data_IF_622076967118
#
_entry.id   IF_622076967118
#
_cell.length_a   1.000
_cell.length_b   1.000
_cell.length_c   1.000
_cell.angle_alpha   90.00
_cell.angle_beta   90.00
_cell.angle_gamma   90.00
#
_symmetry.space_group_name_H-M   'P 1'
#
loop_
_entity.id
_entity.type
_entity.pdbx_description
1 polymer ?
#
# COMPACT_ATOMS: atom_id res chain seq x y z
N UNK A 1 16.70 -23.33 -43.75
CA UNK A 1 16.28 -23.09 -42.29
C UNK A 1 17.50 -22.44 -42.09
N UNK A 2 18.56 -22.64 -41.81
CA UNK A 2 19.79 -21.85 -41.58
C UNK A 2 20.22 -20.65 -41.84
N UNK A 3 19.68 -20.21 -43.07
CA UNK A 3 19.51 -18.75 -43.60
C UNK A 3 18.77 -17.71 -43.11
N UNK A 4 17.30 -18.65 -42.91
CA UNK A 4 16.03 -17.86 -42.35
C UNK A 4 16.47 -17.44 -40.52
N UNK A 5 17.12 -18.64 -39.91
CA UNK A 5 17.56 -17.95 -38.29
C UNK A 5 18.25 -16.99 -38.53
N UNK A 6 19.34 -17.28 -39.56
CA UNK A 6 20.66 -16.10 -39.53
C UNK A 6 19.61 -14.55 -39.74
N UNK A 7 18.77 -14.59 -40.63
CA UNK A 7 18.31 -13.61 -41.12
C UNK A 7 16.94 -13.08 -40.26
N UNK A 8 16.42 -13.93 -39.00
CA UNK A 8 15.85 -13.08 -38.30
C UNK A 8 16.18 -12.81 -36.79
N UNK A 9 17.88 -13.20 -36.80
CA UNK A 9 18.63 -12.89 -35.39
C UNK A 9 19.31 -11.41 -35.69
N UNK A 10 19.77 -11.45 -37.47
CA UNK A 10 20.24 -10.04 -37.64
C UNK A 10 19.41 -9.09 -37.58
N UNK A 11 18.04 -9.01 -37.90
CA UNK A 11 16.42 -8.10 -37.78
C UNK A 11 16.91 -8.20 -36.52
N UNK A 12 16.44 -9.21 -35.89
CA UNK A 12 16.71 -8.79 -33.90
C UNK A 12 17.82 -8.11 -33.82
N UNK A 13 18.83 -8.23 -33.80
CA UNK A 13 20.13 -7.80 -33.62
C UNK A 13 19.54 -5.50 -33.51
N UNK A 14 19.60 -5.66 -34.97
CA UNK A 14 18.91 -4.32 -36.03
C UNK A 14 18.19 -4.00 -34.81
N UNK A 15 16.69 -4.30 -34.45
CA UNK A 15 15.54 -3.78 -33.85
C UNK A 15 16.39 -4.08 -32.70
N UNK A 16 17.34 -4.27 -31.68
CA UNK A 16 17.33 -3.69 -31.03
C UNK A 16 18.24 -2.49 -30.38
N UNK A 17 19.33 -2.84 -31.24
CA UNK A 17 20.41 -1.63 -31.37
C UNK A 17 19.66 -0.16 -32.01
N UNK A 18 18.54 -0.38 -32.49
CA UNK A 18 17.91 0.95 -32.90
C UNK A 18 16.53 1.40 -31.80
N UNK A 19 16.20 0.74 -31.37
CA UNK A 19 14.72 0.82 -30.90
C UNK A 19 14.84 0.41 -28.96
N UNK A 20 15.77 -0.19 -28.73
CA UNK A 20 16.05 -0.92 -26.98
C UNK A 20 16.79 0.89 -26.71
N UNK A 21 15.50 0.93 -25.47
CA UNK A 21 16.40 1.91 -24.68
C UNK A 21 16.60 1.89 -23.02
N UNK A 22 17.07 2.41 -22.18
CA UNK A 22 16.76 2.03 -20.90
C UNK A 22 15.84 3.76 -20.56
N UNK A 23 14.80 2.83 -19.68
CA UNK A 23 13.50 3.27 -18.95
C UNK A 23 12.81 3.30 -17.96
N UNK A 24 12.55 4.62 -16.98
CA UNK A 24 12.10 4.18 -16.22
C UNK A 24 10.27 3.97 -16.56
N UNK A 25 9.76 3.00 -15.88
CA UNK A 25 8.34 2.34 -16.37
C UNK A 25 7.69 2.34 -14.74
N UNK A 26 6.40 3.20 -14.83
CA UNK A 26 5.69 3.02 -13.91
C UNK A 26 4.02 2.23 -14.38
N UNK A 27 3.61 1.38 -13.25
CA UNK A 27 2.18 1.28 -13.19
C UNK A 27 1.58 1.99 -12.11
N UNK A 28 0.26 2.10 -12.42
CA UNK A 28 -0.41 2.66 -11.11
C UNK A 28 -1.91 2.23 -11.40
N UNK A 29 -2.70 1.70 -10.15
CA UNK A 29 -3.66 0.82 -10.29
C UNK A 29 -4.25 1.05 -8.93
N UNK A 30 -5.99 1.26 -9.28
CA UNK A 30 -6.91 1.04 -8.73
C UNK A 30 -7.58 0.12 -7.68
N UNK A 31 -6.90 0.29 -6.26
CA UNK A 31 -7.22 -0.70 -5.09
C UNK A 31 -8.68 -1.01 -5.09
N UNK A 32 -9.60 -2.80 -5.38
CA UNK A 32 -10.33 -2.63 -4.81
C UNK A 32 -11.63 -1.97 -6.16
N UNK A 33 -10.96 -1.84 -6.96
CA UNK A 33 -12.15 -1.08 -8.11
C UNK A 33 -12.96 -2.10 -8.76
N UNK A 34 -12.99 -3.02 -8.67
CA UNK A 34 -14.24 -4.35 -9.06
C UNK A 34 -15.06 -4.37 -8.24
N UNK A 35 -14.83 -4.28 -6.74
CA UNK A 35 -15.79 -4.52 -5.41
C UNK A 35 -16.23 -3.12 -6.21
N UNK A 36 -15.92 -1.74 -5.89
CA UNK A 36 -16.64 -0.44 -6.07
C UNK A 36 -17.22 -0.43 -7.03
N UNK A 37 -17.33 -0.89 -8.25
CA UNK A 37 -18.12 -0.55 -10.01
C UNK A 37 -19.55 -2.03 -9.05
N UNK A 38 -19.11 -3.02 -8.70
CA UNK A 38 -20.10 -3.86 -7.97
C UNK A 38 -21.37 -3.18 -7.40
N UNK A 39 -20.41 -2.47 -6.23
CA UNK A 39 -21.46 -1.69 -5.46
C UNK A 39 -21.95 -0.21 -5.58
N UNK A 40 -21.37 0.08 -6.58
CA UNK A 40 -21.72 1.87 -6.71
C UNK A 40 -22.22 2.02 -8.13
N UNK A 41 -22.20 1.18 -8.86
CA UNK A 41 -22.35 0.91 -10.46
C UNK A 41 -21.76 1.35 -11.28
N UNK A 42 -21.49 1.00 -12.28
CA UNK A 42 -20.50 1.39 -13.78
C UNK A 42 -20.41 3.46 -13.62
N UNK A 43 -21.37 4.45 -13.38
CA UNK A 43 -21.32 5.77 -13.52
C UNK A 43 -20.21 6.22 -12.07
N UNK A 44 -20.68 5.77 -10.98
CA UNK A 44 -19.59 6.08 -10.11
C UNK A 44 -18.12 5.25 -10.10
N UNK A 45 -18.24 4.17 -10.78
CA UNK A 45 -16.59 3.74 -10.98
C UNK A 45 -15.71 4.42 -12.58
N UNK A 46 -16.65 5.07 -13.30
CA UNK A 46 -16.21 5.46 -14.17
C UNK A 46 -15.67 7.10 -13.43
N UNK A 47 -16.64 7.74 -12.42
CA UNK A 47 -16.10 8.54 -11.90
C UNK A 47 -14.46 8.37 -11.23
N UNK A 48 -14.58 7.53 -10.35
CA UNK A 48 -13.20 7.00 -9.76
C UNK A 48 -12.24 7.07 -10.76
N UNK A 49 -12.31 6.34 -11.78
CA UNK A 49 -11.06 6.53 -12.76
C UNK A 49 -10.73 7.75 -13.48
N UNK A 50 -11.83 8.73 -13.77
CA UNK A 50 -11.19 9.61 -14.13
C UNK A 50 -10.94 10.33 -13.13
N UNK A 51 -10.93 10.49 -11.88
CA UNK A 51 -10.19 11.25 -11.08
C UNK A 51 -8.95 10.57 -10.69
N UNK A 52 -8.89 9.31 -11.25
CA UNK A 52 -7.31 8.95 -11.22
C UNK A 52 -6.62 9.17 -12.17
N UNK A 53 -6.94 9.43 -13.40
CA UNK A 53 -6.59 9.47 -14.30
C UNK A 53 -6.19 11.25 -14.40
N UNK A 54 -7.35 11.99 -13.62
CA UNK A 54 -6.53 13.48 -13.79
C UNK A 54 -5.77 13.67 -12.46
N UNK A 55 -5.68 12.83 -11.29
CA UNK A 55 -4.14 13.27 -10.51
C UNK A 55 -3.06 12.46 -11.07
N UNK A 56 -3.06 11.75 -11.84
CA UNK A 56 -1.85 11.46 -12.19
C UNK A 56 -1.35 12.51 -13.12
N UNK A 57 -2.18 12.91 -14.54
CA UNK A 57 -1.75 13.84 -15.55
C UNK A 57 -1.01 15.08 -14.13
N UNK A 58 -1.81 15.58 -13.05
CA UNK A 58 -1.46 16.48 -12.59
C UNK A 58 0.04 16.86 -11.94
N UNK A 59 -0.55 14.98 -11.17
CA UNK A 59 0.97 14.56 -10.59
C UNK A 59 2.11 14.73 -11.22
N UNK A 60 2.13 13.91 -12.39
CA UNK A 60 3.13 13.61 -13.42
C UNK A 60 4.19 14.36 -14.08
N UNK A 61 2.61 15.19 -14.81
CA UNK A 61 3.43 16.53 -15.69
C UNK A 61 4.51 17.60 -15.23
N UNK A 62 4.72 17.62 -14.27
CA UNK A 62 5.56 18.49 -13.68
C UNK A 62 6.91 17.99 -13.34
N UNK A 63 6.81 16.45 -13.66
CA UNK A 63 8.10 15.63 -13.89
C UNK A 63 8.06 14.86 -15.12
N UNK A 64 8.11 15.55 -16.12
CA UNK A 64 7.74 15.24 -17.30
C UNK A 64 7.40 13.92 -17.99
N UNK A 65 6.60 13.08 -17.13
CA UNK A 65 6.15 11.72 -16.96
C UNK A 65 5.45 11.70 -18.19
N UNK A 66 5.23 11.12 -18.88
CA UNK A 66 3.74 10.10 -19.72
C UNK A 66 3.06 9.05 -20.04
N UNK A 67 2.10 9.13 -19.93
CA UNK A 67 0.89 7.78 -19.91
C UNK A 67 1.46 7.62 -21.34
N UNK A 68 1.88 6.22 -21.01
CA UNK A 68 1.49 5.21 -22.53
C UNK A 68 0.68 4.74 -23.33
N UNK A 69 -0.10 3.95 -21.85
CA UNK A 69 -1.06 3.14 -22.29
C UNK A 69 -2.25 3.18 -21.09
N UNK A 70 -3.72 3.19 -20.78
CA UNK A 70 -4.50 2.72 -19.78
C UNK A 70 -5.66 1.48 -20.80
N UNK A 71 -5.40 0.62 -19.34
CA UNK A 71 -5.97 -0.57 -19.46
C UNK A 71 -7.00 -0.40 -18.55
N UNK A 72 -8.08 -0.45 -18.17
CA UNK A 72 -9.59 -0.37 -17.16
C UNK A 72 -9.31 0.48 -16.77
N UNK A 73 -8.93 0.05 -15.24
CA UNK A 73 -8.31 1.02 -14.22
C UNK A 73 -7.08 1.86 -14.18
N UNK A 74 -6.15 1.07 -14.59
CA UNK A 74 -5.03 1.24 -14.82
C UNK A 74 -4.18 1.77 -15.91
N UNK A 75 -3.05 2.61 -15.15
CA UNK A 75 -2.19 3.25 -16.26
C UNK A 75 -0.66 2.78 -16.14
N UNK A 76 -0.20 2.76 -17.52
CA UNK A 76 1.18 2.33 -17.74
C UNK A 76 1.68 4.01 -18.18
N UNK A 77 3.31 4.73 -17.25
CA UNK A 77 3.78 5.86 -17.52
C UNK A 77 5.38 5.33 -17.67
N UNK A 78 5.81 6.32 -18.28
CA UNK A 78 7.66 6.43 -18.51
C UNK A 78 8.05 7.30 -17.99
N UNK A 79 8.84 7.73 -17.91
CA UNK A 79 9.79 8.87 -17.15
C UNK A 79 11.04 9.17 -17.91
N UNK A 80 11.73 10.01 -18.19
CA UNK A 80 13.26 9.86 -18.13
C UNK A 80 14.00 10.04 -17.30
N UNK A 81 13.72 9.29 -16.23
CA UNK A 81 15.32 9.28 -14.83
C UNK A 81 14.07 8.95 -13.92
N UNK A 82 14.86 8.20 -13.10
CA UNK A 82 14.67 7.48 -11.64
C UNK A 82 14.40 8.53 -10.85
N UNK A 83 14.88 9.64 -10.59
CA UNK A 83 14.39 10.94 -9.87
C UNK A 83 12.88 11.37 -10.28
N UNK A 84 12.70 11.39 -11.27
CA UNK A 84 11.43 12.16 -11.73
C UNK A 84 10.47 11.68 -11.70
N UNK A 85 10.64 10.39 -12.16
CA UNK A 85 9.63 9.62 -11.75
C UNK A 85 9.45 9.38 -10.15
N UNK A 86 10.14 9.30 -8.85
CA UNK A 86 10.04 9.04 -7.53
C UNK A 86 9.18 10.07 -7.07
N UNK A 87 9.81 11.17 -7.56
CA UNK A 87 8.96 12.93 -7.57
C UNK A 87 7.41 12.38 -8.02
N UNK A 88 7.61 12.19 -9.42
CA UNK A 88 6.39 12.30 -9.89
C UNK A 88 5.20 11.74 -9.00
N UNK A 89 5.35 10.01 -9.04
CA UNK A 89 4.51 8.84 -8.13
C UNK A 89 4.04 9.52 -6.52
N UNK A 90 5.42 9.92 -5.97
CA UNK A 90 4.82 10.59 -4.75
C UNK A 90 4.26 12.09 -4.53
N UNK A 91 3.94 12.79 -5.41
CA UNK A 91 3.38 13.90 -5.52
C UNK A 91 1.66 13.34 -6.01
N UNK A 92 1.68 12.47 -6.99
CA UNK A 92 0.73 11.82 -7.21
C UNK A 92 -0.28 11.06 -5.85
N UNK A 93 0.64 10.65 -4.93
CA UNK A 93 -0.01 9.87 -3.47
C UNK A 93 -0.44 10.78 -3.01
N UNK A 94 0.44 12.07 -2.59
CA UNK A 94 -0.03 13.39 -2.07
C UNK A 94 -1.34 14.16 -2.38
N UNK A 95 -1.49 14.02 -3.87
CA UNK A 95 -2.67 14.41 -4.31
C UNK A 95 -3.78 13.04 -4.11
N UNK A 96 -3.89 12.37 -4.33
CA UNK A 96 -4.67 11.58 -3.70
C UNK A 96 -5.01 11.66 -2.43
N UNK A 97 -4.09 11.47 -1.35
CA UNK A 97 -4.26 11.92 -0.19
C UNK A 97 -5.34 13.19 0.39
N UNK A 98 -5.00 14.29 -0.47
CA UNK A 98 -6.13 15.51 -0.61
C UNK A 98 -7.11 15.17 -0.92
N UNK A 99 -7.12 14.61 -1.87
CA UNK A 99 -8.64 14.32 -2.74
C UNK A 99 -9.55 13.60 -1.30
N UNK A 100 -8.72 12.83 -1.00
CA UNK A 100 -9.92 11.67 -0.46
C UNK A 100 -10.29 12.53 1.65
N UNK A 101 -9.46 13.78 1.53
CA UNK A 101 -9.90 14.66 2.86
C UNK A 101 -11.30 14.92 2.74
N UNK A 102 -11.74 15.14 1.70
CA UNK A 102 -13.13 15.51 0.98
C UNK A 102 -14.49 14.44 0.92
N UNK A 103 -13.73 13.09 0.91
CA UNK A 103 -14.28 12.18 -0.22
C UNK A 103 -14.84 11.15 1.43
N UNK A 104 -16.17 10.96 1.65
CA UNK A 104 -16.65 9.87 2.22
C UNK A 104 -15.61 8.67 2.26
N UNK A 105 -15.27 7.37 3.33
CA UNK A 105 -14.77 6.56 3.39
C UNK A 105 -14.67 5.51 2.05
N UNK A 106 -16.31 5.21 1.87
CA UNK A 106 -16.29 4.21 0.57
C UNK A 106 -15.89 5.04 -0.99
N UNK A 107 -15.72 5.90 -1.09
CA UNK A 107 -15.49 6.69 -2.17
C UNK A 107 -14.13 7.51 -2.44
N UNK A 108 -13.02 6.74 -1.48
CA UNK A 108 -11.76 7.21 -1.22
C UNK A 108 -11.03 6.20 -2.60
N UNK A 109 -10.20 7.14 -2.96
CA UNK A 109 -8.92 6.92 -4.19
C UNK A 109 -8.40 6.23 -3.37
N UNK A 110 -8.17 4.67 -3.52
CA UNK A 110 -6.24 3.96 -3.30
C UNK A 110 -5.79 3.56 -4.75
N UNK A 111 -4.53 3.98 -4.49
CA UNK A 111 -4.31 3.86 -5.21
C UNK A 111 -2.27 2.99 -4.95
N UNK A 112 -1.82 1.85 -5.67
CA UNK A 112 -1.00 1.00 -5.53
C UNK A 112 -0.16 0.94 -6.61
N UNK A 113 1.13 1.55 -6.72
CA UNK A 113 2.18 1.94 -7.98
C UNK A 113 3.55 0.63 -7.76
N UNK A 114 3.77 0.27 -8.91
CA UNK A 114 5.37 -0.36 -9.31
C UNK A 114 6.11 0.00 -9.92
N UNK A 115 7.04 0.31 -9.83
CA UNK A 115 8.48 1.34 -10.62
C UNK A 115 9.27 0.01 -11.12
N UNK A 116 10.17 -0.12 -12.12
CA UNK A 116 10.98 -0.87 -13.18
C UNK A 116 11.97 0.12 -13.66
N UNK A 117 13.50 -0.09 -13.70
CA UNK A 117 14.41 0.28 -14.55
C UNK A 117 14.81 -0.54 -15.12
N UNK A 118 14.45 -0.61 -16.58
CA UNK A 118 14.88 -1.91 -17.64
C UNK A 118 14.80 -1.39 -19.06
N UNK A 119 15.57 -2.37 -19.59
CA UNK A 119 15.26 -1.99 -21.55
C UNK A 119 14.17 -2.05 -21.32
N UNK A 120 13.78 -1.47 -22.60
CA UNK A 120 12.09 -1.95 -23.74
C UNK A 120 12.50 -1.14 -24.94
N UNK A 121 11.72 -1.86 -25.69
CA UNK A 121 11.40 -1.60 -27.25
C UNK A 121 10.35 -0.07 -27.46
N UNK A 122 11.28 1.02 -27.92
CA UNK A 122 10.05 2.03 -28.53
C UNK A 122 10.35 2.52 -29.48
N UNK A 123 9.61 2.95 -30.00
CA UNK A 123 9.39 3.73 -31.22
C UNK A 123 9.59 4.99 -31.15
N UNK A 124 9.20 5.87 -29.59
CA UNK A 124 8.71 6.92 -29.32
C UNK A 124 6.72 7.16 -28.43
N UNK A 125 6.22 6.41 -29.13
CA UNK A 125 4.59 6.29 -28.76
C UNK A 125 4.69 5.50 -27.77
N UNK A 126 5.07 4.17 -28.63
CA UNK A 126 5.04 2.91 -27.94
C UNK A 126 5.85 2.61 -27.21
N UNK A 127 5.72 1.66 -26.45
CA UNK A 127 7.05 1.03 -25.49
C UNK A 127 6.51 -0.41 -24.92
N UNK A 128 6.93 -1.57 -25.63
CA UNK A 128 7.14 -2.56 -24.78
C UNK A 128 8.38 -3.68 -24.81
N UNK A 129 8.15 -4.45 -24.30
CA UNK A 129 9.74 -5.40 -23.52
C UNK A 129 8.99 -6.07 -22.09
N UNK A 130 9.87 -7.57 -21.89
CA UNK A 130 9.28 -7.87 -20.56
C UNK A 130 9.70 -6.76 -19.33
N UNK A 131 10.31 -5.86 -19.63
CA UNK A 131 10.57 -4.69 -18.44
C UNK A 131 9.32 -4.83 -17.83
N UNK A 132 8.48 -4.06 -19.29
CA UNK A 132 6.58 -3.53 -19.10
C UNK A 132 6.25 -4.65 -18.30
N UNK A 133 5.89 -6.30 -18.22
CA UNK A 133 5.60 -7.12 -17.78
C UNK A 133 5.80 -6.95 -16.12
N UNK A 134 7.33 -7.05 -15.94
CA UNK A 134 7.72 -7.45 -14.42
C UNK A 134 7.03 -5.49 -13.88
N UNK A 135 7.16 -4.89 -14.42
CA UNK A 135 6.86 -3.85 -13.97
C UNK A 135 4.85 -3.80 -13.37
N UNK A 136 4.42 -4.24 -14.03
CA UNK A 136 3.13 -4.45 -13.77
C UNK A 136 2.83 -5.45 -12.54
N UNK A 137 3.53 -6.41 -12.57
CA UNK A 137 3.49 -7.33 -11.73
C UNK A 137 4.20 -6.89 -10.33
N UNK A 138 4.89 -5.65 -10.11
CA UNK A 138 5.71 -4.92 -9.21
C UNK A 138 4.19 -4.22 -8.52
N UNK A 139 3.78 -3.24 -9.91
CA UNK A 139 2.54 -3.01 -9.23
C UNK A 139 1.40 -3.94 -8.62
N UNK A 140 0.95 -4.69 -9.16
CA UNK A 140 -0.04 -5.78 -8.36
C UNK A 140 0.52 -6.35 -7.45
N UNK A 141 1.49 -6.61 -6.73
CA UNK A 141 2.21 -6.59 -5.56
C UNK A 141 2.11 -5.84 -4.57
N UNK A 142 1.34 -4.79 -4.48
CA UNK A 142 1.69 -3.14 -3.79
C UNK A 142 0.26 -3.33 -3.49
N UNK A 143 0.41 -3.06 -1.64
CA UNK A 143 -1.12 -2.80 -1.19
C UNK A 143 -1.05 -1.48 -1.54
N UNK A 144 -2.91 -1.39 -1.06
CA UNK A 144 -3.17 -0.06 -0.71
C UNK A 144 -2.46 1.40 -0.37
N UNK A 145 -1.94 2.42 -0.78
CA UNK A 145 -1.34 3.86 -0.96
C UNK A 145 0.23 2.80 -0.88
N UNK A 146 0.56 2.10 -1.09
CA UNK A 146 1.94 1.50 -1.49
C UNK A 146 2.27 1.65 -3.12
N UNK A 147 4.11 1.85 -2.79
CA UNK A 147 5.28 2.44 -3.93
C UNK A 147 6.07 1.28 -3.47
N UNK A 148 6.34 0.06 -4.77
CA UNK A 148 6.87 -0.40 -4.82
C UNK A 148 8.11 -0.34 -5.80
N UNK A 149 9.42 -0.78 -5.50
CA UNK A 149 10.39 -0.45 -6.37
C UNK A 149 11.38 -2.16 -6.95
N UNK A 150 12.06 -2.19 -7.78
CA UNK A 150 12.74 -2.64 -7.80
C UNK A 150 13.96 -2.85 -7.80
N UNK A 151 14.92 -3.55 -7.36
CA UNK A 151 16.61 -3.37 -7.59
C UNK A 151 17.21 -2.61 -8.13
N UNK A 152 16.95 -2.80 -9.47
CA UNK A 152 17.27 -1.80 -10.48
C UNK A 152 17.01 0.09 -10.15
N UNK A 153 15.83 0.00 -9.75
CA UNK A 153 15.25 1.59 -9.51
C UNK A 153 15.99 2.31 -8.22
N UNK A 154 15.97 1.27 -7.54
CA UNK A 154 17.27 1.62 -6.05
C UNK A 154 18.28 1.73 -6.28
N UNK A 155 19.26 1.14 -6.97
CA UNK A 155 20.71 1.14 -7.67
C UNK A 155 21.05 2.44 -8.32
N UNK A 156 19.86 3.28 -9.00
CA UNK A 156 19.66 4.21 -9.83
C UNK A 156 19.30 5.56 -9.31
N UNK A 157 18.96 5.21 -7.57
CA UNK A 157 18.43 6.48 -7.43
C UNK A 157 19.75 6.95 -6.14
N UNK A 158 19.80 8.05 -6.35
CA UNK A 158 20.24 9.24 -5.65
C UNK A 158 19.91 8.81 -4.19
N UNK A 159 21.62 9.42 -3.01
CA UNK A 159 21.38 9.46 -1.72
C UNK A 159 20.15 9.49 -0.54
N UNK A 160 19.37 10.52 -0.99
CA UNK A 160 18.15 10.74 -0.45
C UNK A 160 16.95 10.23 -0.88
N UNK A 161 16.82 9.22 -2.02
CA UNK A 161 15.70 8.45 -2.18
C UNK A 161 16.41 7.26 -1.77
N UNK A 162 17.47 6.71 -1.95
CA UNK A 162 17.60 5.45 -1.39
C UNK A 162 17.15 5.43 0.26
N UNK A 163 17.70 6.43 0.86
CA UNK A 163 17.10 6.11 2.38
C UNK A 163 15.86 6.40 2.76
N UNK A 164 14.58 6.56 1.71
CA UNK A 164 13.66 6.59 1.67
C UNK A 164 12.89 5.34 1.50
N UNK A 165 13.74 4.10 0.78
CA UNK A 165 13.84 3.05 1.03
C UNK A 165 13.44 1.53 1.72
N UNK A 166 12.90 0.87 1.78
CA UNK A 166 13.05 -0.25 2.61
C UNK A 166 12.84 -1.43 1.95
N UNK A 167 13.68 -2.01 2.15
CA UNK A 167 13.92 -3.70 2.18
C UNK A 167 12.40 -4.41 2.03
N UNK A 168 11.80 -5.00 1.25
CA UNK A 168 10.71 -6.13 1.12
C UNK A 168 11.70 -7.44 0.91
N UNK A 169 12.89 -7.36 0.81
CA UNK A 169 13.62 -8.99 0.00
C UNK A 169 12.93 -9.28 -1.06
N UNK A 170 13.12 -10.43 -1.38
CA UNK A 170 12.56 -11.27 -2.44
C UNK A 170 12.01 -11.64 -2.47
N UNK A 171 10.90 -11.45 -3.10
CA UNK A 171 9.15 -11.64 -3.67
C UNK A 171 8.77 -12.01 -4.62
N UNK A 172 8.01 -13.28 -4.73
CA UNK A 172 7.91 -14.18 -6.07
C UNK A 172 6.16 -13.68 -6.33
N UNK A 173 6.58 -13.40 -7.55
CA UNK A 173 5.91 -12.46 -8.18
C UNK A 173 4.88 -13.64 -9.10
N UNK A 174 3.40 -13.52 -9.44
CA UNK A 174 2.68 -13.95 -10.47
C UNK A 174 3.28 -14.19 -11.73
N UNK A 175 3.74 -14.97 -12.53
CA UNK A 175 3.85 -14.88 -13.96
C UNK A 175 5.48 -14.61 -13.91
N UNK A 176 5.96 -14.31 -13.31
CA UNK A 176 7.72 -14.22 -12.83
C UNK A 176 8.45 -15.14 -12.95
N UNK A 177 9.35 -15.57 -14.04
CA UNK A 177 9.90 -17.35 -13.45
C UNK A 177 11.03 -17.13 -11.79
N UNK A 178 11.60 -16.03 -12.08
CA UNK A 178 12.58 -16.08 -10.80
C UNK A 178 11.87 -14.77 -9.63
N UNK A 179 12.57 -15.04 -8.81
CA UNK A 179 12.02 -14.10 -7.50
C UNK A 179 12.55 -12.74 -7.48
N UNK A 180 11.75 -11.74 -7.31
CA UNK A 180 12.65 -10.01 -7.68
C UNK A 180 12.81 -9.57 -6.22
N UNK A 181 13.70 -8.99 -6.08
CA UNK A 181 14.07 -8.34 -4.94
C UNK A 181 13.36 -6.72 -5.33
N UNK A 182 12.49 -6.61 -4.14
CA UNK A 182 11.22 -5.26 -3.97
C UNK A 182 11.35 -4.87 -2.89
N UNK A 183 11.93 -3.17 -3.06
CA UNK A 183 11.67 -2.16 -2.17
C UNK A 183 10.42 -1.52 -2.09
N UNK A 184 10.35 -0.94 -0.89
CA UNK A 184 8.59 -0.36 -0.58
C UNK A 184 9.20 1.72 -0.63
N UNK A 185 8.80 2.53 -1.16
CA UNK A 185 9.22 3.52 -1.31
C UNK A 185 8.35 4.01 -0.14
N UNK A 186 8.84 4.76 1.11
CA UNK A 186 8.36 5.57 2.03
C UNK A 186 7.61 7.30 1.89
N UNK A 187 7.12 7.15 0.76
CA UNK A 187 6.48 8.44 0.58
C UNK A 187 6.08 9.58 1.27
N UNK A 188 5.97 8.66 2.92
CA UNK A 188 5.31 9.81 3.90
C UNK A 188 6.66 10.26 4.65
N UNK A 189 6.54 11.19 5.30
CA UNK A 189 7.63 11.93 6.48
C UNK A 189 7.51 10.98 7.48
N UNK A 190 7.96 10.12 7.73
CA UNK A 190 7.86 9.23 9.16
C UNK A 190 8.23 9.86 10.74
N UNK A 191 9.03 10.40 10.38
CA UNK A 191 9.36 11.17 11.57
C UNK A 191 8.53 11.77 12.33
N UNK A 192 7.37 12.47 11.70
CA UNK A 192 6.41 13.40 12.03
C UNK A 192 4.62 12.08 11.90
N UNK A 193 4.71 11.28 11.71
CA UNK A 193 3.67 10.31 12.06
C UNK A 193 3.99 9.09 12.92
N UNK A 194 2.46 8.91 13.51
CA UNK A 194 2.53 7.71 14.48
C UNK A 194 2.75 6.56 13.22
N UNK A 195 3.84 5.82 13.49
CA UNK A 195 3.03 4.19 13.02
C UNK A 195 2.57 3.51 13.77
N UNK A 196 2.32 3.25 14.97
CA UNK A 196 1.32 2.33 16.08
C UNK A 196 1.11 3.28 17.15
N UNK A 197 -0.09 2.56 17.58
CA UNK A 197 -0.37 3.08 18.52
C UNK A 197 -0.41 1.69 20.29
N UNK A 198 -0.37 2.68 21.44
CA UNK A 198 -0.22 1.53 22.30
C UNK A 198 -1.63 1.50 23.65
N UNK A 199 -2.17 0.64 23.81
CA UNK A 199 -3.51 0.95 24.44
C UNK A 199 -2.48 0.77 26.01
N UNK A 200 -2.86 2.17 26.59
CA UNK A 200 -2.47 1.61 28.35
C UNK A 200 -2.70 0.61 29.08
N UNK A 201 -3.70 0.63 29.24
CA UNK A 201 -4.83 -0.51 30.08
C UNK A 201 -4.17 -2.04 29.52
N UNK A 202 -4.66 -2.28 28.21
CA UNK A 202 -3.85 -3.27 27.91
C UNK A 202 -2.64 -4.05 27.83
N UNK A 203 -1.85 -2.62 27.56
CA UNK A 203 -0.47 -2.72 27.00
C UNK A 203 0.03 -3.17 25.81
N UNK A 204 -1.54 -3.07 25.03
CA UNK A 204 -1.73 -3.45 22.94
C UNK A 204 -1.09 -2.75 22.35
N UNK A 205 -0.02 -3.13 21.39
CA UNK A 205 0.25 -2.27 20.47
C UNK A 205 -0.50 -2.57 19.04
N UNK A 206 -0.77 -1.53 18.23
CA UNK A 206 -1.79 -2.01 17.39
C UNK A 206 -0.78 -1.08 15.93
N UNK A 207 -0.44 -1.71 14.90
CA UNK A 207 0.24 -1.31 14.04
C UNK A 207 -1.09 0.01 13.44
N UNK A 208 -0.53 0.96 13.07
CA UNK A 208 -1.53 1.95 11.87
C UNK A 208 -1.32 1.66 10.99
N UNK A 209 -2.41 1.12 10.09
CA UNK A 209 -2.55 1.09 8.15
C UNK A 209 -2.28 2.15 7.48
N UNK A 210 -1.27 1.59 6.67
CA UNK A 210 -0.66 2.87 5.33
C UNK A 210 -1.87 3.83 4.45
N UNK A 211 -2.94 3.98 5.60
CA UNK A 211 -4.29 5.03 4.44
C UNK A 211 -3.88 6.27 5.10
N UNK A 212 -4.68 7.04 4.34
CA UNK A 212 -4.78 8.45 4.59
C UNK A 212 -6.05 9.18 5.92
N UNK A 213 -6.35 7.98 6.01
CA UNK A 213 -8.17 8.07 7.29
C UNK A 213 -7.88 6.73 7.86
N UNK A 214 -7.54 6.74 9.11
CA UNK A 214 -7.48 5.24 9.88
C UNK A 214 -8.75 5.69 10.95
N UNK A 215 -9.34 4.80 11.14
CA UNK A 215 -10.88 4.98 11.41
C UNK A 215 -10.55 4.17 13.14
N UNK A 216 -11.14 4.96 14.13
CA UNK A 216 -11.20 3.91 15.55
C UNK A 216 -12.33 3.63 15.96
N UNK A 217 -12.92 2.69 16.48
CA UNK A 217 -14.07 2.59 17.02
C UNK A 217 -14.18 1.14 18.05
N UNK A 218 -15.20 0.64 18.42
CA UNK A 218 -15.37 -0.20 19.09
C UNK A 218 -16.41 -1.65 18.23
N UNK A 219 -16.83 -0.35 16.86
CA UNK A 219 -17.78 -1.57 16.18
C UNK A 219 -17.18 -2.19 15.15
N UNK A 220 -16.92 -3.48 15.33
CA UNK A 220 -15.58 -4.23 14.00
C UNK A 220 -16.54 -4.40 12.74
N UNK A 221 -18.18 -4.48 12.72
CA UNK A 221 -18.27 -4.79 11.23
C UNK A 221 -19.47 -3.80 11.43
N UNK A 222 -20.43 -3.71 10.11
CA UNK A 222 -21.63 -2.80 9.76
C UNK A 222 -21.82 -3.18 8.63
N UNK A 223 -22.90 -3.61 8.36
CA UNK A 223 -23.67 -4.43 7.08
C UNK A 223 -22.78 -5.03 6.15
N UNK A 224 -22.10 -6.35 7.13
CA UNK A 224 -21.00 -6.69 6.12
C UNK A 224 -19.50 -6.56 6.06
N UNK A 225 -19.10 -4.79 6.64
CA UNK A 225 -17.93 -4.59 6.46
C UNK A 225 -17.34 -4.28 7.10
N UNK A 226 -15.93 -4.23 7.15
CA UNK A 226 -15.25 -3.52 8.41
C UNK A 226 -15.49 -2.52 9.00
N UNK A 227 -16.08 -2.05 9.95
CA UNK A 227 -16.66 -0.47 10.58
C UNK A 227 -15.69 0.24 10.66
N UNK A 228 -14.49 -0.40 11.55
CA UNK A 228 -13.15 0.67 11.62
C UNK A 228 -11.76 -0.08 11.15
N UNK A 229 -10.82 0.60 11.16
CA UNK A 229 -9.64 0.33 10.77
C UNK A 229 -9.08 -0.23 11.90
N UNK A 230 -8.88 0.14 12.73
CA UNK A 230 -8.89 -0.45 14.32
C UNK A 230 -9.85 0.08 15.40
N UNK A 231 -9.95 -1.97 15.73
CA UNK A 231 -11.26 -2.23 16.76
C UNK A 231 -10.66 -1.76 17.76
N UNK A 232 -11.54 -0.96 18.60
CA UNK A 232 -10.61 -0.53 20.13
C UNK A 232 -12.20 -1.28 21.28
N UNK A 233 -11.39 -2.30 21.77
CA UNK A 233 -11.58 -3.57 23.31
C UNK A 233 -11.51 -2.60 24.32
N UNK A 234 -11.82 -2.57 25.42
CA UNK A 234 -11.67 -2.72 26.91
C UNK A 234 -11.92 -4.43 27.61
N UNK A 235 -10.94 -4.50 28.44
CA UNK A 235 -11.28 -5.36 29.58
C UNK A 235 -12.69 -5.74 30.13
N UNK A 236 -12.60 -4.06 30.82
CA UNK A 236 -13.89 -4.03 31.50
C UNK A 236 -15.03 -3.88 30.72
N UNK A 237 -16.25 -4.87 30.44
CA UNK A 237 -17.48 -4.85 29.19
C UNK A 237 -18.10 -3.56 29.70
N UNK A 238 -18.09 -2.82 31.09
CA UNK A 238 -19.08 -1.52 31.52
C UNK A 238 -18.49 -0.19 30.79
N UNK A 239 -17.15 -0.23 30.74
CA UNK A 239 -15.90 0.81 30.17
C UNK A 239 -16.43 0.53 28.86
N UNK A 240 -16.22 -0.06 28.13
CA UNK A 240 -15.93 -0.49 26.37
C UNK A 240 -17.49 0.34 26.09
N UNK A 241 -18.49 0.28 26.78
CA UNK A 241 -19.32 0.94 26.59
C UNK A 241 -19.42 2.60 26.38
N UNK A 242 -18.57 3.06 26.98
CA UNK A 242 -18.00 4.19 26.94
C UNK A 242 -17.54 4.61 25.62
N UNK A 243 -16.76 3.95 25.30
CA UNK A 243 -16.29 3.82 23.73
C UNK A 243 -17.25 3.75 22.53
N UNK A 244 -17.34 5.30 21.53
CA UNK A 244 -18.17 4.84 20.49
C UNK A 244 -18.36 3.71 19.45
N UNK A 245 -19.26 3.18 18.56
CA UNK A 245 -19.46 2.42 17.37
C UNK A 245 -18.37 3.34 16.49
N UNK A 246 -18.28 4.74 16.04
CA UNK A 246 -16.91 5.39 15.80
C UNK A 246 -16.75 6.55 16.47
N UNK A 247 -15.24 6.15 17.03
CA UNK A 247 -15.25 7.14 17.99
C UNK A 247 -14.71 8.76 17.34
N UNK A 248 -13.37 8.20 16.91
CA UNK A 248 -12.25 9.23 15.90
C UNK A 248 -12.09 8.78 15.12
N UNK A 249 -11.16 9.88 14.05
CA UNK A 249 -10.55 9.08 12.82
C UNK A 249 -9.48 9.76 13.14
N UNK A 250 -7.98 9.59 12.65
CA UNK A 250 -6.72 9.91 12.27
C UNK A 250 -6.73 10.17 10.91
N UNK A 251 -6.48 11.66 10.27
CA UNK A 251 -6.47 12.22 9.11
C UNK A 251 -5.26 12.23 8.51
N UNK A 252 -4.06 12.03 7.86
CA UNK A 252 -3.34 12.22 7.34
C UNK A 252 -3.13 13.29 6.78
N UNK A 253 -2.39 14.27 6.88
CA UNK A 253 -1.96 15.55 5.87
C UNK A 253 -0.43 15.67 5.94
N UNK A 254 0.25 16.65 4.56
CA UNK A 254 1.35 16.57 4.40
C UNK A 254 2.30 17.38 6.14
N UNK A 255 1.68 17.63 6.71
CA UNK A 255 2.20 18.20 8.03
C UNK A 255 1.95 17.43 9.19
N UNK A 256 1.27 16.41 9.02
CA UNK A 256 1.48 15.28 10.12
C UNK A 256 0.00 14.16 10.25
N UNK A 257 -0.13 13.74 11.08
CA UNK A 257 -1.84 13.56 11.83
C UNK A 257 -2.72 14.15 12.37
N UNK A 258 -3.76 14.22 11.85
CA UNK A 258 -5.02 15.29 12.50
C UNK A 258 -5.73 14.20 13.34
N UNK A 259 -6.41 14.51 14.54
CA UNK A 259 -7.20 13.65 15.37
C UNK A 259 -8.76 14.24 14.54
N UNK A 260 -9.70 13.46 14.31
CA UNK A 260 -11.08 14.32 14.34
C UNK A 260 -12.00 13.50 15.15
N UNK A 261 -12.39 13.97 16.14
CA UNK A 261 -13.58 13.06 16.85
C UNK A 261 -14.93 13.01 16.11
N UNK A 262 -15.21 11.54 16.49
CA UNK A 262 -16.95 11.14 15.73
C UNK A 262 -18.16 11.58 16.76
N UNK A 263 -16.98 11.41 17.93
CA UNK A 263 -17.97 10.85 19.45
C UNK A 263 -18.92 12.43 19.70
N UNK A 264 -19.92 11.43 20.64
CA UNK A 264 -20.52 12.74 21.27
C UNK A 264 -19.87 12.69 22.59
N UNK A 265 -19.27 11.74 22.90
CA UNK A 265 -18.13 11.50 24.39
C UNK A 265 -17.16 12.24 24.36
N UNK A 266 -16.92 12.46 25.37
CA UNK A 266 -15.36 13.23 25.35
C UNK A 266 -14.02 12.69 25.12
N UNK A 267 -14.11 13.42 23.59
CA UNK A 267 -12.12 12.68 23.44
C UNK A 267 -11.12 13.75 23.78
N UNK A 268 -10.02 13.55 24.58
CA UNK A 268 -8.87 14.06 24.75
C UNK A 268 -7.69 14.18 24.13
N UNK A 269 -6.88 15.21 23.82
CA UNK A 269 -5.49 14.60 23.42
C UNK A 269 -4.83 15.59 24.42
N UNK A 270 -3.94 14.81 25.11
CA UNK A 270 -2.75 15.21 26.46
C UNK A 270 -3.62 15.78 26.74
N UNK A 271 -4.88 15.94 27.58
CA UNK A 271 -5.65 16.20 28.61
C UNK A 271 -6.36 17.32 28.24
N UNK A 272 -6.66 17.86 26.78
CA UNK A 272 -7.14 18.80 26.44
C UNK A 272 -8.47 18.24 25.51
N UNK A 273 -9.75 18.65 25.92
CA UNK A 273 -10.92 18.26 25.09
C UNK A 273 -11.00 18.82 24.05
N UNK A 274 -11.46 17.27 23.34
CA UNK A 274 -11.12 17.93 21.65
C UNK A 274 -12.69 17.55 21.12
N UNK A 275 -13.44 19.13 20.85
CA UNK A 275 -15.12 19.08 20.33
C UNK A 275 -15.39 18.02 19.29
N UNK A 276 -16.58 17.73 19.07
CA UNK A 276 -16.04 16.89 17.79
C UNK A 276 -16.61 17.40 16.56
N UNK A 277 -16.18 16.89 15.22
CA UNK A 277 -15.54 17.47 14.47
C UNK A 277 -14.29 18.15 14.02
N UNK A 278 -13.85 18.57 15.53
CA UNK A 278 -12.78 19.50 15.07
C UNK A 278 -11.21 18.57 15.00
N UNK A 279 -10.50 18.98 14.17
CA UNK A 279 -9.36 18.39 13.95
C UNK A 279 -8.16 19.02 14.66
N UNK A 280 -7.45 18.07 15.60
CA UNK A 280 -6.70 18.23 16.89
C UNK A 280 -5.29 17.58 15.86
N UNK A 281 -3.77 18.55 15.77
CA UNK A 281 -2.63 17.90 15.58
C UNK A 281 -2.06 16.65 16.59
N UNK A 282 -1.88 15.10 16.12
CA UNK A 282 -1.58 14.30 16.68
C UNK A 282 0.40 13.73 15.94
N UNK A 283 1.24 14.06 16.71
CA UNK A 283 2.49 13.60 17.08
C UNK A 283 2.90 11.86 17.78
N UNK A 284 4.08 11.67 17.69
CA UNK A 284 4.42 11.04 18.22
C UNK A 284 4.65 11.18 19.84
N UNK A 285 4.46 10.31 20.80
CA UNK A 285 4.29 10.70 21.89
C UNK A 285 3.19 11.00 22.87
N UNK A 286 1.73 11.59 22.05
CA UNK A 286 0.60 12.39 22.57
C UNK A 286 -0.17 11.10 22.69
N UNK A 287 -1.12 11.25 23.38
CA UNK A 287 -2.15 10.43 24.70
C UNK A 287 -3.44 11.19 23.98
N UNK A 288 -4.42 10.25 23.58
CA UNK A 288 -5.19 10.01 23.00
C UNK A 288 -6.75 9.22 24.36
N UNK A 289 -7.42 10.02 24.78
CA UNK A 289 -8.21 9.84 26.27
C UNK A 289 -9.52 9.59 25.52
N UNK A 290 -10.04 8.22 25.52
CA UNK A 290 -11.79 8.40 25.32
C UNK A 290 -12.43 7.65 26.41
N UNK A 291 -13.65 8.91 26.10
CA UNK A 291 -14.16 8.70 27.61
C UNK A 291 -13.99 8.59 28.79
N UNK A 292 -12.53 8.66 29.31
CA UNK A 292 -12.33 8.38 30.51
C UNK A 292 -11.80 6.72 30.52
N UNK A 293 -12.46 6.13 29.42
CA UNK A 293 -12.06 4.84 29.81
C UNK A 293 -11.16 3.99 28.53
N UNK A 294 -10.06 4.56 27.65
CA UNK A 294 -9.53 3.76 27.22
C UNK A 294 -8.55 5.25 26.79
N UNK A 295 -7.07 4.66 27.35
CA UNK A 295 -5.90 5.58 26.69
C UNK A 295 -5.21 5.15 25.39
N UNK A 296 -4.93 5.81 24.12
CA UNK A 296 -4.09 5.36 23.10
C UNK A 296 -2.72 6.33 23.12
N UNK A 297 -1.72 5.62 23.15
CA UNK A 297 -0.60 6.40 23.11
C UNK A 297 0.23 6.52 21.81
N UNK A 298 0.16 7.39 20.96
CA UNK A 298 0.69 7.38 19.45
C UNK A 298 2.43 7.06 19.79
N UNK A 299 2.55 5.80 19.30
CA UNK A 299 3.91 5.64 18.93
C UNK A 299 4.67 5.74 17.51
N UNK A 300 6.23 5.88 17.33
CA UNK A 300 6.61 5.98 16.38
C UNK A 300 7.90 4.38 16.20
N UNK A 301 7.21 3.44 15.50
CA UNK A 301 8.31 2.79 15.46
C UNK A 301 9.75 2.75 15.38
N UNK A 302 10.70 2.64 16.44
CA UNK A 302 12.15 2.98 16.27
C UNK A 302 12.34 1.81 15.14
N UNK A 303 13.00 1.91 13.89
CA UNK A 303 13.48 0.95 13.03
C UNK A 303 14.93 0.17 13.90
N UNK A 304 15.33 0.79 14.84
CA UNK A 304 16.04 0.01 15.71
C UNK A 304 15.19 -0.30 16.73
N UNK A 305 15.13 -1.44 17.52
CA UNK A 305 14.41 -1.87 18.55
C UNK A 305 15.78 -1.26 19.63
N UNK A 306 15.70 -0.11 20.17
CA UNK A 306 15.83 0.07 21.96
C UNK A 306 15.19 -0.51 22.49
N UNK A 307 14.84 -2.07 23.25
CA UNK A 307 14.68 -1.80 24.16
C UNK A 307 14.99 -1.65 25.71
N UNK A 308 14.46 -1.18 26.41
CA UNK A 308 14.82 -0.19 27.34
C UNK A 308 15.76 -0.94 28.47
N UNK A 309 16.91 -2.00 27.94
CA UNK A 309 17.59 -2.73 28.66
C UNK A 309 19.26 -2.05 27.60
N UNK A 310 19.12 -1.67 27.14
CA UNK A 310 20.50 -1.29 25.82
C UNK A 310 21.26 -2.63 25.67
N UNK A 311 20.71 -3.29 25.00
CA UNK A 311 21.26 -3.87 24.09
C UNK A 311 19.96 -4.43 23.04
N UNK A 312 20.76 -4.20 21.94
CA UNK A 312 20.12 -3.75 19.94
C UNK A 312 20.06 -5.38 20.13
N UNK A 313 19.22 -6.15 19.38
CA UNK A 313 18.73 -7.07 19.48
C UNK A 313 18.54 -7.14 17.84
N UNK A 314 19.28 -7.85 16.83
CA UNK A 314 18.68 -8.13 15.25
C UNK A 314 17.32 -8.91 15.51
N UNK A 315 16.15 -8.20 15.40
CA UNK A 315 14.64 -9.19 14.81
C UNK A 315 14.80 -9.52 13.63
N UNK A 316 15.10 -10.53 13.21
CA UNK A 316 14.44 -11.13 11.71
C UNK A 316 13.12 -11.10 11.29
N UNK A 317 12.97 -10.54 10.18
CA UNK A 317 11.42 -10.38 9.66
C UNK A 317 10.88 -12.27 10.42
N UNK A 318 9.72 -12.29 10.91
CA UNK A 318 8.94 -13.37 11.14
C UNK A 318 8.76 -13.69 9.70
N UNK A 319 9.05 -15.60 9.43
CA UNK A 319 8.55 -15.96 8.51
C UNK A 319 7.40 -16.79 8.58
N UNK A 320 6.70 -16.65 7.56
CA UNK A 320 5.38 -17.41 8.02
C UNK A 320 5.01 -18.86 8.02
N UNK A 321 5.04 -19.04 9.31
CA UNK A 321 4.77 -20.24 9.51
C UNK A 321 4.36 -21.19 8.42
N UNK A 322 4.61 -22.63 9.22
CA UNK A 322 4.75 -23.81 7.97
C UNK A 322 3.34 -24.08 7.68
N UNK A 323 2.94 -24.65 6.48
CA UNK A 323 1.43 -25.18 6.00
C UNK A 323 1.29 -26.11 7.08
N UNK A 324 0.05 -26.81 7.55
CA UNK A 324 -0.19 -28.01 7.99
C UNK A 324 0.11 -29.31 7.67
N UNK A 325 0.86 -30.09 8.25
CA UNK A 325 1.06 -31.46 7.66
C UNK A 325 0.00 -32.07 7.06
N UNK A 326 0.53 -33.23 6.12
CA UNK A 326 -0.77 -34.21 5.85
C UNK A 326 -0.69 -35.31 6.82
N UNK A 327 -2.00 -35.79 7.05
CA UNK A 327 -2.75 -36.61 7.73
C UNK A 327 -2.07 -38.40 6.88
N UNK A 328 -1.37 -38.90 7.61
CA UNK A 328 -0.78 -40.26 7.04
C UNK A 328 -2.09 -40.90 6.46
N UNK A 329 -2.43 -41.82 5.65
CA UNK A 329 -3.34 -42.69 5.09
C UNK A 329 -3.09 -44.15 5.73
N UNK A 330 -4.20 -44.61 6.38
CA UNK A 330 -4.30 -45.98 7.01
C UNK A 330 -4.31 -46.81 5.96
N UNK A 331 -4.16 -47.85 6.27
CA UNK A 331 -4.12 -49.31 5.26
C UNK A 331 -5.02 -49.35 5.00
N UNK A 332 -5.13 -50.53 3.64
CA UNK A 332 -6.26 -51.07 2.83
C UNK A 332 -6.87 -52.00 3.44
N UNK A 333 -8.06 -52.61 3.62
CA UNK A 333 -8.33 -53.60 4.40
C UNK A 333 -9.51 -54.19 2.62
N UNK A 334 -8.71 -55.40 2.08
CA UNK A 334 -9.62 -56.22 0.78
C UNK A 334 -10.94 -56.49 1.00
N UNK A 335 -11.74 -57.07 0.07
CA UNK A 335 -12.63 -57.90 -0.23
C UNK A 335 -14.08 -57.45 0.04
N UNK A 336 -14.64 -57.69 -2.07
CA UNK A 336 -15.79 -58.97 -1.61
C UNK A 336 -16.72 -58.35 -2.48
N UNK A 337 -16.95 -59.40 -3.35
CA UNK A 337 -17.78 -59.80 -4.65
C UNK A 337 -18.96 -58.16 -5.33
N UNK A 338 -19.28 -58.09 -6.41
CA UNK A 338 -20.10 -58.12 -6.96
C UNK A 338 -21.22 -59.85 -6.99
N UNK A 339 -22.39 -59.49 -7.59
CA UNK A 339 -22.88 -59.22 -8.50
C UNK A 339 -24.67 -58.69 -8.65
N UNK A 340 -24.54 -58.41 -9.64
CA UNK A 340 -26.06 -58.29 -10.38
C UNK A 340 -27.28 -57.67 -9.86
N UNK A 341 -28.08 -56.57 -10.57
CA UNK A 341 -28.90 -56.75 -11.45
C UNK A 341 -28.91 -55.18 -12.26
#
# INVERSE_FOLDING_TARGET
>A
MTEIIRLQGLLQQELTRRFERQMLLVFSDIVGSMPYFTRFGDAAGRQLQQLHFDLLDQGISPFRGRVVDTAGDGAFLVFPSVDSAVRGVVAVQRLVSHANLSRARAHQLQLRMGLHWGPVLTDGPAVSGDSVNLCSRVAASAAAGEIRLTREVFQELGSAGRMQCRALGVVALKGVREPTDVLALDWHDRSQFPTQVRIEETREIIDLPLQDIITFGRLREHEGLPANDVVLAHPDPQMARHISRWHFELRRRIDGFWMRSRSDTVTEVNGRPTPKGQDVPVKPGDRIRLAGALTLVALQSSLFGADDDGQTMFRPALSAGPAADSVPAGPAAEAGASPKV
#
